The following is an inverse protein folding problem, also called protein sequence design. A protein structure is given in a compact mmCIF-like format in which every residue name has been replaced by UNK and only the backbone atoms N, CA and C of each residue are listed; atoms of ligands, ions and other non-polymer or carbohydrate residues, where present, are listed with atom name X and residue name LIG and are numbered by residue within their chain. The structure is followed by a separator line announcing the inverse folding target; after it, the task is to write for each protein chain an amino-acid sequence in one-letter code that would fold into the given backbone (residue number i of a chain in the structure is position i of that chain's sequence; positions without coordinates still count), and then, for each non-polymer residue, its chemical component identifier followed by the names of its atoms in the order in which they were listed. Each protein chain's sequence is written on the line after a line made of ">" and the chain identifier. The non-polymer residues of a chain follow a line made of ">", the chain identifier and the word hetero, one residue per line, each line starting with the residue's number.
data_IF_397879734205
#
_entry.id   IF_397879734205
#
_cell.length_a   1.000
_cell.length_b   1.000
_cell.length_c   1.000
_cell.angle_alpha   90.00
_cell.angle_beta   90.00
_cell.angle_gamma   90.00
#
_symmetry.space_group_name_H-M   'P 1'
#
loop_
_entity.id
_entity.type
_entity.pdbx_description
1 polymer ?
#
# COMPACT_ATOMS: atom_id res chain seq x y z
N UNK A 1 -10.72 -8.30 -34.09
CA UNK A 1 -11.47 -7.66 -32.88
C UNK A 1 -10.70 -7.69 -31.68
N UNK A 2 -10.14 -6.51 -31.05
CA UNK A 2 -9.93 -7.72 -29.62
C UNK A 2 -10.62 -6.83 -28.52
N UNK A 3 -11.27 -7.74 -27.93
CA UNK A 3 -11.83 -7.93 -26.95
C UNK A 3 -11.70 -6.94 -25.76
N UNK A 4 -11.83 -5.50 -25.55
CA UNK A 4 -11.64 -4.94 -24.23
C UNK A 4 -12.69 -5.79 -23.53
N UNK A 5 -12.35 -6.68 -22.25
CA UNK A 5 -12.44 -7.24 -21.16
C UNK A 5 -13.51 -6.11 -20.63
N UNK A 6 -14.51 -5.47 -20.24
CA UNK A 6 -15.06 -4.56 -19.78
C UNK A 6 -15.15 -5.27 -18.68
N UNK A 7 -14.12 -4.22 -17.36
CA UNK A 7 -14.13 -4.83 -15.84
C UNK A 7 -15.04 -4.79 -15.21
N UNK A 8 -16.11 -5.84 -14.95
CA UNK A 8 -17.24 -5.65 -14.45
C UNK A 8 -17.70 -5.40 -13.04
N UNK A 9 -18.32 -4.17 -13.34
CA UNK A 9 -18.47 -3.25 -12.52
C UNK A 9 -18.77 -4.61 -10.70
N UNK A 10 -18.78 -5.17 -10.59
CA UNK A 10 -19.10 -6.59 -9.35
C UNK A 10 -17.53 -6.65 -9.21
N UNK A 11 -16.79 -6.79 -10.02
CA UNK A 11 -14.81 -6.95 -9.75
C UNK A 11 -14.72 -5.81 -8.87
N UNK A 12 -15.12 -4.63 -9.25
CA UNK A 12 -14.96 -3.10 -8.69
C UNK A 12 -15.13 -3.21 -7.27
N UNK A 13 -16.71 -3.48 -7.21
CA UNK A 13 -17.16 -3.15 -5.98
C UNK A 13 -16.49 -4.29 -4.96
N UNK A 14 -16.30 -5.62 -5.45
CA UNK A 14 -15.72 -6.19 -4.46
C UNK A 14 -14.42 -6.53 -4.21
N UNK A 15 -13.21 -5.65 -5.07
CA UNK A 15 -12.14 -5.19 -4.40
C UNK A 15 -12.37 -3.95 -3.18
N UNK A 16 -13.39 -3.16 -3.71
CA UNK A 16 -13.13 -1.69 -2.67
C UNK A 16 -14.01 -2.34 -0.97
N UNK A 17 -14.74 -3.14 -1.12
CA UNK A 17 -15.09 -4.66 0.06
C UNK A 17 -14.32 -4.89 0.65
N UNK A 18 -13.40 -5.52 0.16
CA UNK A 18 -12.22 -6.17 0.21
C UNK A 18 -11.00 -4.68 1.37
N UNK A 19 -11.26 -3.99 0.44
CA UNK A 19 -9.87 -2.86 1.07
C UNK A 19 -10.47 -2.44 2.11
N UNK A 20 -12.45 -1.87 2.28
CA UNK A 20 -12.47 -1.65 3.71
C UNK A 20 -12.33 -2.30 4.54
N UNK A 21 -12.61 -4.23 4.59
CA UNK A 21 -13.10 -5.06 5.60
C UNK A 21 -11.13 -4.95 5.93
N UNK A 22 -10.18 -4.76 4.97
CA UNK A 22 -8.87 -5.02 5.41
C UNK A 22 -8.62 -3.41 6.46
N UNK A 23 -9.14 -2.58 5.90
CA UNK A 23 -8.92 -1.09 7.07
C UNK A 23 -9.26 -1.51 8.26
N UNK A 24 -10.78 -2.13 8.57
CA UNK A 24 -11.36 -2.21 9.81
C UNK A 24 -10.49 -3.53 10.81
N UNK A 25 -10.00 -4.32 9.75
CA UNK A 25 -9.68 -5.50 10.59
C UNK A 25 -8.11 -4.76 10.82
N UNK A 26 -7.25 -4.52 10.16
CA UNK A 26 -6.03 -3.35 10.98
C UNK A 26 -6.44 -2.19 12.23
N UNK A 27 -7.44 -1.86 12.22
CA UNK A 27 -8.04 -1.07 13.23
C UNK A 27 -8.36 -2.06 14.24
N UNK A 28 -9.22 -3.06 14.58
CA UNK A 28 -9.37 -3.87 15.22
C UNK A 28 -7.73 -4.88 15.82
N UNK A 29 -7.33 -5.37 15.11
CA UNK A 29 -5.94 -5.39 15.36
C UNK A 29 -5.04 -4.50 16.23
N UNK A 30 -5.05 -3.44 15.93
CA UNK A 30 -4.16 -2.35 16.61
C UNK A 30 -4.80 -2.14 17.75
N UNK A 31 -6.50 -1.61 17.76
CA UNK A 31 -6.84 -1.97 19.18
C UNK A 31 -7.03 -3.26 19.68
N UNK A 32 -6.90 -4.07 19.61
CA UNK A 32 -6.42 -5.38 20.84
C UNK A 32 -5.34 -5.46 21.19
N UNK A 33 -4.67 -5.31 20.21
CA UNK A 33 -2.98 -4.55 21.08
C UNK A 33 -2.94 -3.69 21.67
N UNK A 34 -3.26 -2.75 21.58
CA UNK A 34 -2.82 -1.66 22.66
C UNK A 34 -4.05 -1.63 24.31
N UNK A 35 -5.11 -2.62 23.93
CA UNK A 35 -5.12 -2.99 25.13
C UNK A 35 -4.56 -4.16 25.47
N UNK A 36 -3.72 -4.39 25.29
CA UNK A 36 -2.60 -5.90 25.80
C UNK A 36 -3.78 -7.34 25.83
N UNK A 37 -4.34 -7.72 24.75
CA UNK A 37 -5.32 -8.69 24.46
C UNK A 37 -4.66 -9.66 23.92
N UNK A 38 -4.08 -9.44 22.79
CA UNK A 38 -3.01 -10.22 22.03
C UNK A 38 -1.20 -9.87 22.30
N UNK A 39 -0.90 -10.61 22.25
CA UNK A 39 0.97 -10.90 22.30
C UNK A 39 1.11 -9.47 21.43
N UNK A 40 2.06 -9.07 21.89
CA UNK A 40 3.25 -7.74 21.05
C UNK A 40 3.94 -8.45 20.02
N UNK A 41 4.39 -9.34 19.94
CA UNK A 41 4.61 -9.85 18.85
C UNK A 41 3.66 -10.38 17.77
N UNK A 42 2.79 -11.10 18.01
CA UNK A 42 2.01 -11.74 16.73
C UNK A 42 1.06 -10.48 16.66
N UNK A 43 0.72 -9.60 17.29
CA UNK A 43 -0.10 -8.17 17.14
C UNK A 43 1.23 -7.22 16.00
N UNK A 44 2.50 -7.59 15.64
CA UNK A 44 3.24 -6.83 15.47
C UNK A 44 3.14 -7.29 13.58
N UNK A 45 3.22 -9.02 13.75
CA UNK A 45 3.08 -9.62 12.31
C UNK A 45 1.79 -9.54 11.87
N UNK A 46 0.89 -9.69 12.66
CA UNK A 46 -0.69 -9.35 12.15
C UNK A 46 -0.71 -8.00 11.02
N UNK A 47 -0.36 -7.36 11.70
CA UNK A 47 -0.19 -5.81 11.75
C UNK A 47 0.58 -5.28 10.11
N UNK A 48 1.88 -6.17 10.18
CA UNK A 48 2.57 -5.61 8.77
C UNK A 48 1.47 -6.76 7.72
N UNK A 49 0.93 -8.04 8.18
CA UNK A 49 0.57 -8.58 7.04
C UNK A 49 -0.71 -7.97 6.54
N UNK A 50 -1.95 -7.35 7.63
CA UNK A 50 -3.02 -6.51 7.02
C UNK A 50 -2.20 -5.16 6.38
N UNK A 51 -1.38 -4.87 6.61
CA UNK A 51 -0.42 -3.30 5.92
C UNK A 51 -0.13 -3.81 4.44
N UNK A 52 0.42 -4.78 4.06
CA UNK A 52 0.92 -5.40 3.14
C UNK A 52 -0.42 -5.80 2.30
N UNK A 53 -1.38 -6.52 3.13
CA UNK A 53 -2.59 -7.00 2.16
C UNK A 53 -3.29 -5.66 1.69
N UNK A 54 -3.17 -4.14 2.35
CA UNK A 54 -3.84 -3.31 2.23
C UNK A 54 -3.25 -2.69 1.24
N UNK A 55 -2.02 -2.70 0.99
CA UNK A 55 -1.18 -1.74 -0.55
C UNK A 55 -1.18 -2.79 -1.43
N UNK A 56 -1.59 -4.01 -1.28
CA UNK A 56 -2.18 -4.81 -2.35
C UNK A 56 -3.50 -4.54 -3.17
N UNK A 57 -4.13 -4.72 -2.01
CA UNK A 57 -5.76 -3.87 -2.52
C UNK A 57 -5.92 -2.74 -3.42
N UNK A 58 -4.65 -1.59 -2.86
CA UNK A 58 -5.18 -0.81 -3.71
C UNK A 58 -4.31 -0.60 -5.09
N UNK A 59 -3.73 -1.01 -4.83
CA UNK A 59 -2.14 -1.59 -6.55
C UNK A 59 -3.74 -2.11 -7.41
N UNK A 60 -4.55 -3.27 -6.82
CA UNK A 60 -5.27 -4.09 -8.01
C UNK A 60 -6.45 -2.83 -8.14
N UNK A 61 -6.72 -2.30 -7.84
CA UNK A 61 -8.05 -1.16 -7.75
C UNK A 61 -7.66 0.05 -8.64
N UNK A 62 -6.33 0.28 -8.77
CA UNK A 62 -5.37 1.67 -9.49
C UNK A 62 -5.78 0.71 -10.58
N UNK A 63 -4.55 -0.41 -10.93
CA UNK A 63 -3.79 -0.98 -11.75
C UNK A 63 -4.03 -2.54 -12.05
N UNK A 64 -4.07 -2.72 -13.64
CA UNK A 64 -4.72 -4.32 -14.12
C UNK A 64 -2.95 -4.33 -14.50
N UNK A 65 -2.25 -3.97 -15.03
CA UNK A 65 -1.15 -4.01 -15.60
C UNK A 65 0.19 -4.54 -14.83
N UNK A 66 0.12 -6.02 -15.26
CA UNK A 66 1.20 -7.21 -14.57
C UNK A 66 2.58 -6.36 -14.25
N UNK A 67 2.75 -5.57 -15.28
CA UNK A 67 4.21 -5.00 -15.18
C UNK A 67 4.17 -3.90 -14.13
N UNK A 68 3.37 -3.31 -14.09
CA UNK A 68 3.03 -2.08 -13.32
C UNK A 68 2.77 -2.40 -11.56
N UNK A 69 2.11 -3.60 -11.46
CA UNK A 69 1.58 -4.12 -9.89
C UNK A 69 2.61 -4.83 -9.34
N UNK A 70 3.79 -5.24 -10.26
CA UNK A 70 5.26 -5.89 -9.81
C UNK A 70 6.39 -5.33 -9.36
N UNK A 71 5.85 -4.06 -9.71
CA UNK A 71 7.15 -2.57 -9.37
C UNK A 71 6.75 -2.07 -8.61
N UNK A 72 5.46 -2.11 -8.11
CA UNK A 72 4.87 -1.42 -6.86
C UNK A 72 4.90 -2.50 -5.73
N UNK A 73 4.86 -4.13 -5.69
CA UNK A 73 4.64 -5.01 -5.06
C UNK A 73 6.72 -5.19 -4.43
N UNK A 74 7.56 -5.17 -5.80
CA UNK A 74 8.96 -4.61 -5.82
C UNK A 74 9.02 -3.46 -4.52
N UNK A 75 8.57 -2.21 -4.71
CA UNK A 75 8.74 -1.28 -3.88
C UNK A 75 8.08 -1.39 -2.37
N UNK A 76 7.35 -2.38 -2.38
CA UNK A 76 6.65 -2.13 -1.09
C UNK A 76 7.60 -2.96 -0.20
N UNK A 77 7.63 -4.02 -0.85
CA UNK A 77 8.85 -5.06 0.07
C UNK A 77 10.29 -4.36 0.52
N UNK A 78 10.91 -3.06 -0.44
CA UNK A 78 11.69 -2.69 -0.25
C UNK A 78 11.47 -1.71 0.39
N UNK A 79 10.13 -0.97 0.44
CA UNK A 79 9.93 0.09 1.84
C UNK A 79 9.74 -0.75 3.15
N UNK A 80 9.03 -2.01 3.18
CA UNK A 80 8.75 -2.71 4.67
C UNK A 80 10.54 -2.85 4.59
N UNK A 81 11.72 -3.38 4.18
CA UNK A 81 12.85 -3.69 4.66
C UNK A 81 13.31 -2.10 5.12
N UNK A 82 13.32 -1.18 4.44
CA UNK A 82 13.39 -0.07 4.73
C UNK A 82 13.58 0.71 5.79
N UNK A 83 11.98 0.78 6.48
CA UNK A 83 11.06 0.89 7.76
C UNK A 83 11.76 0.09 8.69
N UNK A 84 11.36 -1.39 8.69
CA UNK A 84 12.30 -2.16 9.64
C UNK A 84 13.34 -2.26 10.02
N UNK A 85 14.44 -1.78 9.38
CA UNK A 85 16.05 -2.25 9.38
C UNK A 85 16.50 -0.72 9.84
N UNK A 86 15.97 0.34 9.29
CA UNK A 86 16.54 1.60 9.43
C UNK A 86 15.82 2.43 10.79
N UNK A 87 16.60 3.52 11.26
CA UNK A 87 16.20 4.32 12.42
C UNK A 87 15.17 5.51 11.44
N UNK A 88 14.37 5.71 11.93
CA UNK A 88 13.28 7.13 11.73
C UNK A 88 14.44 8.06 11.59
N UNK A 89 14.85 8.80 10.18
CA UNK A 89 15.77 9.95 10.71
C UNK A 89 14.93 10.40 8.93
N UNK A 90 15.88 11.86 9.06
CA UNK A 90 15.11 12.92 8.15
C UNK A 90 15.90 12.38 6.50
N UNK A 91 16.76 11.60 6.94
CA UNK A 91 17.73 11.28 5.79
C UNK A 91 17.04 10.21 5.41
N UNK A 92 16.39 9.01 6.14
CA UNK A 92 15.95 8.08 5.54
C UNK A 92 14.26 8.65 5.10
N UNK A 93 13.73 9.47 5.27
CA UNK A 93 12.31 9.58 5.00
C UNK A 93 12.68 10.53 3.23
N UNK A 94 13.92 11.24 3.30
CA UNK A 94 14.09 11.65 2.04
C UNK A 94 14.64 10.30 1.17
N UNK A 95 15.37 9.43 1.71
CA UNK A 95 15.65 8.03 0.54
C UNK A 95 14.03 7.82 -0.01
N UNK A 96 12.82 7.04 1.44
CA UNK A 96 11.97 7.17 1.22
C UNK A 96 11.19 7.95 -0.39
N UNK A 97 11.13 9.73 -0.07
CA UNK A 97 10.36 10.13 -0.84
C UNK A 97 11.40 10.12 -2.36
N UNK A 98 12.32 9.95 -2.39
CA UNK A 98 13.38 9.69 -3.59
C UNK A 98 12.69 8.04 -4.79
N UNK A 99 12.66 7.63 -3.48
CA UNK A 99 12.24 6.14 -4.28
C UNK A 99 10.97 6.01 -4.46
N UNK A 100 9.67 7.20 -4.03
CA UNK A 100 8.62 7.15 -4.09
C UNK A 100 8.53 7.76 -5.81
N UNK A 101 9.41 8.86 -6.24
CA UNK A 101 9.36 9.91 -6.90
C UNK A 101 9.76 8.97 -8.51
N UNK A 102 10.92 7.75 -7.98
CA UNK A 102 11.55 6.82 -8.93
C UNK A 102 10.22 5.71 -9.42
N UNK A 103 9.27 5.79 -8.50
CA UNK A 103 8.37 4.63 -8.54
C UNK A 103 7.44 5.13 -9.65
N UNK A 104 7.05 6.82 -9.28
CA UNK A 104 6.33 6.92 -10.13
C UNK A 104 6.33 7.20 -11.41
N UNK A 105 7.60 7.95 -11.77
CA UNK A 105 8.14 7.63 -12.57
C UNK A 105 8.03 6.40 -14.16
N UNK A 106 8.34 5.17 -13.09
CA UNK A 106 8.23 4.22 -13.63
C UNK A 106 7.17 3.45 -14.10
N UNK A 107 5.91 4.11 -13.57
CA UNK A 107 4.48 3.78 -13.30
C UNK A 107 4.11 4.63 -14.79
N UNK A 108 4.53 5.65 -14.42
CA UNK A 108 4.39 6.93 -15.46
C UNK A 108 4.31 6.19 -16.98
N UNK A 109 6.02 5.62 -17.61
CA UNK A 109 6.37 4.95 -18.58
C UNK A 109 5.58 3.75 -19.03
N UNK A 110 5.17 2.85 -17.88
CA UNK A 110 4.18 1.68 -18.12
C UNK A 110 2.90 2.13 -18.63
N UNK A 111 2.06 2.51 -17.77
CA UNK A 111 0.87 3.21 -17.91
C UNK A 111 0.47 3.91 -18.96
N UNK A 112 1.79 5.14 -19.31
CA UNK A 112 0.68 6.49 -20.38
C UNK A 112 1.18 7.91 -19.36
N UNK A 113 1.65 8.82 -20.13
CA UNK A 113 1.17 10.01 -19.60
C UNK A 113 -0.52 10.54 -19.32
N UNK A 114 -1.47 9.50 -20.38
CA UNK A 114 -2.64 9.87 -20.07
C UNK A 114 -3.18 9.65 -19.16
N UNK A 115 -2.76 8.73 -18.08
CA UNK A 115 -3.34 7.94 -16.86
C UNK A 115 -2.62 9.24 -15.68
N UNK A 116 -1.67 10.01 -16.03
CA UNK A 116 -1.15 10.26 -14.81
C UNK A 116 -2.48 11.26 -13.69
N UNK A 117 -3.62 11.79 -13.76
CA UNK A 117 -4.65 11.91 -12.60
C UNK A 117 -4.51 10.42 -11.65
N UNK A 118 -4.55 9.34 -12.76
CA UNK A 118 -5.06 7.85 -11.43
C UNK A 118 -3.46 7.51 -10.86
N UNK A 119 -2.85 7.74 -11.81
CA UNK A 119 -1.43 7.43 -11.12
C UNK A 119 -1.40 8.51 -9.57
N UNK A 120 -1.27 9.65 -9.76
CA UNK A 120 -1.18 10.83 -8.54
C UNK A 120 -2.69 10.51 -7.67
N UNK A 121 -3.43 10.02 -7.65
CA UNK A 121 -4.36 9.71 -7.07
C UNK A 121 -3.99 8.13 -6.13
N UNK A 122 -3.20 7.37 -7.04
CA UNK A 122 -2.43 6.62 -6.47
C UNK A 122 -1.67 6.34 -5.28
N UNK A 123 -0.44 7.02 -5.83
CA UNK A 123 0.50 7.48 -5.70
C UNK A 123 0.04 8.56 -3.89
N UNK A 124 -0.97 9.28 -4.07
CA UNK A 124 -1.29 9.96 -2.82
C UNK A 124 -1.87 8.80 -1.63
N UNK A 125 -2.51 8.16 -2.43
CA UNK A 125 -3.39 7.45 -1.63
C UNK A 125 -2.57 6.01 -0.51
N UNK A 126 -1.52 5.64 -1.70
CA UNK A 126 -0.12 5.06 -0.79
C UNK A 126 0.36 5.67 -0.35
N UNK A 127 0.74 6.93 0.07
CA UNK A 127 1.67 7.80 1.15
C UNK A 127 0.86 7.77 1.99
N UNK A 128 -0.59 8.38 2.02
CA UNK A 128 -1.42 8.44 2.82
C UNK A 128 -1.49 6.92 3.84
N UNK A 129 -1.72 6.07 3.49
CA UNK A 129 -1.76 5.10 4.39
C UNK A 129 -0.39 4.36 4.93
N UNK A 130 0.62 5.04 4.44
CA UNK A 130 2.06 4.69 4.74
C UNK A 130 1.57 5.09 5.70
N UNK A 131 2.01 6.75 5.46
CA UNK A 131 1.92 7.80 6.75
C UNK A 131 0.92 6.97 8.10
N UNK A 132 0.03 6.56 7.92
CA UNK A 132 -1.11 6.31 9.02
C UNK A 132 -0.33 4.44 9.53
N UNK A 133 0.42 3.68 8.83
CA UNK A 133 1.02 2.89 9.30
C UNK A 133 2.20 3.29 10.24
N UNK A 134 2.93 4.46 9.88
CA UNK A 134 4.04 4.59 10.34
C UNK A 134 3.62 4.95 12.02
N UNK A 135 2.60 6.14 12.03
CA UNK A 135 1.77 6.47 12.76
C UNK A 135 1.56 5.83 14.08
N UNK A 136 1.04 4.84 13.41
CA UNK A 136 0.27 3.34 14.44
C UNK A 136 1.15 2.88 14.93
N UNK A 137 2.65 2.30 14.29
CA UNK A 137 3.76 1.97 14.25
C UNK A 137 4.61 2.74 15.54
N UNK A 138 4.17 4.32 15.66
CA UNK A 138 5.33 4.72 16.45
C UNK A 138 4.08 4.80 17.94
N UNK A 139 3.22 4.93 17.61
CA UNK A 139 1.79 4.78 19.30
C UNK A 139 2.03 3.19 19.28
N UNK A 140 2.13 2.27 18.78
CA UNK A 140 2.70 0.88 19.01
C UNK A 140 3.49 0.95 19.84
#
# INVERSE_FOLDING_TARGET
>A
MYFKKTENASEGKDRLVLLISTIIGYFAVFTLKKADVINSYIGAIVLIFLYMYLDFNITNIFFTSKRTTFKIYIFMVLEIMHFFMMAFTLKNIFVYFVGLGILTYLITIDEGKVELKKIYQFVGLYTLIKVIFVLTWIVF
#
